data_IF_761293922470
#
_entry.id   IF_761293922470
#
_cell.length_a   1.000
_cell.length_b   1.000
_cell.length_c   1.000
_cell.angle_alpha   90.00
_cell.angle_beta   90.00
_cell.angle_gamma   90.00
#
_symmetry.space_group_name_H-M   'P 1'
#
loop_
_entity.id
_entity.type
_entity.pdbx_description
1 polymer ?
#
# COMPACT_ATOMS: atom_id res chain seq x y z
N UNK A 1 -4.20 6.23 2.03
CA UNK A 1 -3.26 5.20 3.03
C UNK A 1 -3.31 4.13 2.20
N UNK A 2 -2.21 3.54 1.99
CA UNK A 2 -2.14 1.86 1.56
C UNK A 2 -1.75 1.62 2.52
N UNK A 3 -2.38 0.58 3.54
CA UNK A 3 -1.71 -0.42 4.60
C UNK A 3 -2.03 -2.03 4.20
N UNK A 4 -1.15 -2.75 4.51
CA UNK A 4 -1.37 -3.92 4.08
C UNK A 4 -0.91 -4.98 5.55
N UNK A 5 -2.01 -4.04 6.31
CA UNK A 5 -2.03 -4.60 7.83
C UNK A 5 -2.53 -5.99 8.19
N UNK A 6 -3.39 -6.42 7.08
CA UNK A 6 -3.92 -7.94 7.62
C UNK A 6 -3.08 -9.19 7.36
N UNK A 7 -2.16 -8.91 8.30
CA UNK A 7 -1.20 -10.27 8.16
C UNK A 7 -1.19 -10.88 9.60
N UNK A 8 -1.21 -12.29 9.78
CA UNK A 8 -0.54 -12.78 10.99
C UNK A 8 0.82 -12.73 11.40
N UNK A 9 1.11 -13.03 12.61
CA UNK A 9 2.21 -12.85 13.14
C UNK A 9 2.86 -11.37 13.25
N UNK A 10 4.28 -11.71 13.63
CA UNK A 10 4.95 -10.22 13.92
C UNK A 10 6.59 -10.62 13.36
N UNK A 11 6.96 -9.45 12.92
CA UNK A 11 8.87 -10.21 12.15
C UNK A 11 9.81 -9.55 13.18
N UNK A 12 9.17 -9.31 14.54
CA UNK A 12 10.42 -8.35 15.63
C UNK A 12 11.58 -8.98 15.83
N UNK A 13 11.25 -10.50 16.64
CA UNK A 13 12.74 -11.48 16.31
C UNK A 13 13.03 -11.40 15.21
N UNK A 14 13.19 -10.81 13.60
CA UNK A 14 13.56 -11.58 12.17
C UNK A 14 14.34 -10.23 12.21
N UNK A 15 13.92 -9.04 12.44
CA UNK A 15 14.36 -7.21 12.66
C UNK A 15 15.37 -7.60 13.72
N UNK A 16 15.46 -8.04 14.94
CA UNK A 16 16.45 -8.44 15.37
C UNK A 16 17.92 -9.28 15.32
N UNK A 17 17.21 -10.28 14.86
CA UNK A 17 18.35 -11.03 13.69
C UNK A 17 19.11 -10.45 12.84
N UNK A 18 18.63 -9.89 12.11
CA UNK A 18 18.99 -8.87 11.25
C UNK A 18 19.73 -7.98 11.47
N UNK A 19 19.42 -7.11 12.74
CA UNK A 19 20.58 -6.30 13.39
C UNK A 19 22.06 -7.10 14.19
N UNK A 20 21.83 -8.61 14.28
CA UNK A 20 22.65 -9.11 15.19
C UNK A 20 23.08 -9.51 14.06
N UNK A 21 23.41 -9.24 12.67
CA UNK A 21 24.25 -9.99 11.60
C UNK A 21 24.20 -10.94 11.07
N UNK A 22 22.63 -11.53 11.35
CA UNK A 22 22.25 -12.66 10.38
C UNK A 22 22.13 -12.51 8.93
N UNK A 23 22.30 -13.19 7.78
CA UNK A 23 22.41 -13.32 6.77
C UNK A 23 20.57 -13.47 6.37
N UNK A 24 20.20 -12.96 4.88
CA UNK A 24 18.93 -13.48 4.39
C UNK A 24 18.74 -14.69 4.30
N UNK A 25 20.25 -15.81 4.46
CA UNK A 25 19.81 -17.20 4.44
C UNK A 25 19.47 -17.71 5.92
N UNK A 26 20.11 -17.28 6.62
CA UNK A 26 19.97 -17.18 7.87
C UNK A 26 18.10 -17.15 8.41
N UNK A 27 18.03 -16.19 8.42
CA UNK A 27 16.07 -15.45 8.46
C UNK A 27 15.15 -16.29 7.69
N UNK A 28 15.83 -16.72 6.51
CA UNK A 28 15.23 -17.91 5.59
C UNK A 28 14.93 -19.79 6.09
N UNK A 29 16.37 -19.60 6.44
CA UNK A 29 16.59 -20.93 7.55
C UNK A 29 16.17 -21.38 8.69
N UNK A 30 15.25 -20.37 9.55
CA UNK A 30 14.74 -20.13 10.57
C UNK A 30 13.16 -19.77 10.56
N UNK A 31 12.73 -19.84 9.23
CA UNK A 31 11.49 -20.02 9.03
C UNK A 31 11.12 -18.43 8.61
N UNK A 32 11.97 -17.33 8.40
CA UNK A 32 11.60 -16.14 8.55
C UNK A 32 10.81 -15.24 7.09
N UNK A 33 11.30 -14.12 6.77
CA UNK A 33 10.28 -13.64 5.54
C UNK A 33 9.20 -13.73 5.05
N UNK A 34 8.52 -13.82 3.79
CA UNK A 34 7.51 -13.54 3.49
C UNK A 34 6.66 -14.78 3.82
N UNK A 35 7.65 -15.85 3.76
CA UNK A 35 6.88 -17.67 3.99
C UNK A 35 6.48 -17.34 5.27
N UNK A 36 7.04 -16.54 6.15
CA UNK A 36 6.09 -16.62 8.03
C UNK A 36 5.03 -16.12 8.21
N UNK A 37 4.91 -14.77 7.19
CA UNK A 37 3.66 -13.94 7.73
C UNK A 37 2.95 -14.92 6.85
N UNK A 38 2.91 -15.25 5.79
CA UNK A 38 2.00 -16.26 4.61
C UNK A 38 1.63 -17.83 5.41
N UNK A 39 2.37 -17.96 6.62
CA UNK A 39 1.71 -19.01 6.89
C UNK A 39 1.25 -19.17 8.08
N UNK A 40 1.37 -17.88 9.40
CA UNK A 40 0.75 -17.41 10.41
C UNK A 40 -0.66 -16.75 9.98
N UNK A 41 -0.91 -16.13 8.82
CA UNK A 41 -2.04 -15.53 8.00
C UNK A 41 -3.07 -16.65 7.65
N UNK A 42 -2.23 -17.82 6.85
CA UNK A 42 -2.79 -19.16 6.43
C UNK A 42 -3.75 -19.78 8.16
N UNK A 43 -3.20 -19.64 8.90
CA UNK A 43 -3.66 -20.02 10.36
C UNK A 43 -4.53 -19.27 11.15
N UNK A 44 -4.36 -18.12 10.89
CA UNK A 44 -5.34 -16.68 11.78
C UNK A 44 -6.36 -17.36 11.07
N UNK A 45 -7.52 -16.90 12.44
CA UNK A 45 -9.10 -17.02 11.53
C UNK A 45 -9.74 -15.57 11.19
N UNK A 46 -10.60 -14.91 10.17
CA UNK A 46 -11.10 -13.63 10.47
C UNK A 46 -11.26 -12.54 11.56
N UNK A 47 -11.56 -13.10 13.31
CA UNK A 47 -11.83 -12.74 14.05
C UNK A 47 -9.97 -12.53 14.61
N UNK A 48 -9.38 -12.80 14.31
CA UNK A 48 -7.58 -13.24 15.03
C UNK A 48 -7.46 -11.77 13.91
N UNK A 49 -7.47 -11.97 12.69
CA UNK A 49 -6.80 -11.21 11.76
C UNK A 49 -7.95 -9.96 11.79
N UNK A 50 -8.63 -9.35 12.20
CA UNK A 50 -9.58 -8.16 12.87
C UNK A 50 -8.69 -7.64 14.10
N UNK A 51 -9.30 -8.20 15.08
CA UNK A 51 -8.46 -8.36 16.44
C UNK A 51 -6.83 -7.72 16.19
N UNK A 52 -6.07 -7.82 15.46
CA UNK A 52 -4.62 -7.88 15.47
C UNK A 52 -4.37 -6.70 14.43
N UNK A 53 -5.46 -6.46 14.11
CA UNK A 53 -5.23 -5.06 13.10
C UNK A 53 -5.85 -3.75 14.00
N UNK A 54 -6.95 -3.79 14.46
CA UNK A 54 -7.45 -2.44 15.03
C UNK A 54 -5.99 -2.02 15.95
N UNK A 55 -5.37 -2.52 16.79
CA UNK A 55 -4.49 -1.34 17.34
C UNK A 55 -3.44 -0.22 16.15
N UNK A 56 -3.16 -1.11 15.06
CA UNK A 56 -2.65 -0.18 13.82
C UNK A 56 -3.46 0.90 13.33
N UNK A 57 -4.81 -0.06 13.39
CA UNK A 57 -5.76 1.00 12.50
C UNK A 57 -6.35 2.28 13.89
N UNK A 58 -6.32 2.03 14.93
CA UNK A 58 -6.44 3.08 15.63
C UNK A 58 -5.11 4.01 16.12
N UNK A 59 -4.04 3.62 16.02
CA UNK A 59 -2.89 4.71 15.92
C UNK A 59 -3.22 5.45 14.36
N UNK A 60 -3.49 5.09 13.32
CA UNK A 60 -3.52 6.35 12.11
C UNK A 60 -4.75 6.38 12.29
N UNK A 61 -6.68 6.51 13.53
CA UNK A 61 -6.81 7.27 13.48
C UNK A 61 -6.85 8.31 14.65
N UNK A 62 -5.85 8.16 15.30
CA UNK A 62 -4.75 8.91 16.05
C UNK A 62 -4.84 9.94 15.66
N UNK A 63 -4.18 9.69 14.70
CA UNK A 63 -3.64 11.12 13.26
C UNK A 63 -4.81 11.32 12.63
N UNK A 64 -5.51 11.21 12.80
CA UNK A 64 -7.00 11.89 11.71
C UNK A 64 -6.93 11.03 10.21
N UNK A 65 -6.58 10.32 10.36
CA UNK A 65 -6.60 9.07 9.34
C UNK A 65 -8.45 9.00 9.20
N UNK A 66 -9.09 8.97 8.05
CA UNK A 66 -10.54 8.59 7.64
C UNK A 66 -10.50 8.01 6.78
N UNK A 67 -9.65 7.73 5.83
CA UNK A 67 -10.03 6.45 4.66
C UNK A 67 -8.63 5.55 4.85
N UNK A 68 -8.14 4.43 4.70
CA UNK A 68 -7.49 3.29 4.53
C UNK A 68 -7.43 2.91 3.33
N UNK A 69 -6.70 2.37 2.51
CA UNK A 69 -6.51 1.05 1.83
C UNK A 69 -6.06 -0.07 2.40
N UNK A 70 -6.58 -1.10 2.68
CA UNK A 70 -6.18 -2.54 2.73
C UNK A 70 -6.13 -3.42 1.56
N UNK A 71 -4.69 -3.98 1.57
CA UNK A 71 -4.83 -5.13 0.44
C UNK A 71 -4.68 -6.93 1.06
N UNK A 72 -4.69 -7.34 0.40
CA UNK A 72 -4.39 -8.94 0.61
C UNK A 72 -3.27 -9.55 0.05
N UNK A 73 -2.95 -10.67 0.09
CA UNK A 73 -1.33 -10.90 -0.52
C UNK A 73 -0.48 -11.78 0.44
N UNK A 74 -1.01 -11.90 1.50
CA UNK A 74 -0.55 -12.59 2.42
C UNK A 74 -0.97 -14.26 2.37
N UNK A 75 -2.07 -14.64 1.68
CA UNK A 75 -2.81 -15.76 1.48
C UNK A 75 -1.63 -16.67 0.59
N UNK A 76 -1.99 -16.23 -0.74
CA UNK A 76 -1.34 -16.72 -1.81
C UNK A 76 -1.83 -18.17 -1.88
N UNK A 77 -2.87 -17.90 -1.26
CA UNK A 77 -3.72 -18.87 -1.99
C UNK A 77 -5.62 -18.52 -1.92
N UNK A 78 -6.56 -19.65 -2.93
CA UNK A 78 -7.84 -19.15 -2.78
C UNK A 78 -8.44 -18.32 -1.53
N UNK A 79 -8.80 -19.69 -0.82
CA UNK A 79 -9.22 -19.37 0.85
C UNK A 79 -8.62 -18.06 1.23
N UNK A 80 -7.86 -18.25 1.47
CA UNK A 80 -6.51 -17.52 2.07
C UNK A 80 -6.90 -15.59 2.35
N UNK A 81 -6.71 -15.57 0.66
CA UNK A 81 -7.09 -14.21 -0.19
C UNK A 81 -8.43 -13.75 0.17
N UNK A 82 -9.24 -14.35 0.36
CA UNK A 82 -10.78 -14.00 0.57
C UNK A 82 -11.29 -13.60 1.78
N UNK A 83 -10.33 -14.71 2.96
CA UNK A 83 -10.28 -14.40 4.46
C UNK A 83 -9.73 -13.20 4.70
N UNK A 84 -8.81 -12.58 3.88
CA UNK A 84 -8.13 -11.55 4.52
C UNK A 84 -8.92 -10.43 3.91
N UNK A 85 -9.55 -10.66 2.39
CA UNK A 85 -10.49 -9.33 2.41
C UNK A 85 -11.91 -8.92 2.93
N UNK A 86 -12.62 -10.15 3.32
CA UNK A 86 -13.46 -10.43 4.53
C UNK A 86 -13.56 -9.76 5.94
N UNK A 87 -12.01 -9.78 6.53
CA UNK A 87 -11.50 -9.39 7.49
C UNK A 87 -11.30 -7.46 7.04
N UNK A 88 -10.56 -7.64 6.22
CA UNK A 88 -10.65 -5.80 5.62
C UNK A 88 -11.83 -5.06 5.65
N UNK A 89 -12.94 -5.65 5.28
CA UNK A 89 -14.10 -4.99 5.14
C UNK A 89 -14.67 -5.06 6.69
N UNK A 90 -14.69 -6.28 7.30
CA UNK A 90 -15.29 -5.89 9.28
C UNK A 90 -14.68 -4.63 10.03
N UNK A 91 -13.02 -4.43 9.19
CA UNK A 91 -12.84 -2.87 10.73
C UNK A 91 -13.41 -1.94 10.48
N UNK A 92 -14.21 -1.56 8.87
CA UNK A 92 -14.97 -0.95 8.88
C UNK A 92 -16.38 -0.61 9.68
N UNK A 93 -17.06 -1.97 10.27
CA UNK A 93 -17.69 -2.21 11.42
C UNK A 93 -17.61 -1.91 12.87
N UNK A 94 -15.64 -2.18 12.51
CA UNK A 94 -15.41 -1.96 13.96
C UNK A 94 -15.26 -0.52 14.51
N UNK A 95 -14.72 -0.12 13.64
CA UNK A 95 -13.95 1.71 13.49
C UNK A 95 -14.59 2.76 13.07
N UNK A 96 -14.46 4.00 13.42
CA UNK A 96 -14.92 4.91 12.34
C UNK A 96 -14.43 5.26 11.07
N UNK A 97 -13.61 4.45 10.47
CA UNK A 97 -13.06 4.58 9.11
C UNK A 97 -13.37 3.89 7.70
N UNK A 98 -13.49 4.41 6.64
CA UNK A 98 -14.12 4.01 5.67
C UNK A 98 -12.60 2.92 4.95
N UNK A 99 -12.64 1.67 4.26
CA UNK A 99 -11.99 0.88 4.34
C UNK A 99 -11.91 0.30 2.55
N UNK A 100 -11.47 1.02 1.63
CA UNK A 100 -10.89 0.21 0.20
C UNK A 100 -10.27 -0.53 0.42
N UNK A 101 -10.54 -2.21 -0.38
CA UNK A 101 -10.11 -3.31 -0.14
C UNK A 101 -9.38 -3.51 -1.85
N UNK A 102 -8.02 -3.98 -1.64
CA UNK A 102 -7.65 -4.22 -3.13
C UNK A 102 -6.63 -5.83 -3.13
N UNK A 103 -7.37 -6.60 -3.85
CA UNK A 103 -6.78 -7.67 -4.08
C UNK A 103 -5.31 -7.32 -4.85
N UNK A 104 -4.86 -8.35 -3.79
CA UNK A 104 -2.86 -8.25 -4.42
C UNK A 104 -2.49 -10.06 -4.28
N UNK A 105 -2.88 -10.68 -4.79
CA UNK A 105 -2.78 -12.29 -4.91
C UNK A 105 -1.92 -12.66 -5.70
N UNK A 106 -1.21 -10.98 -6.57
CA UNK A 106 0.07 -11.45 -7.37
C UNK A 106 0.92 -10.60 -6.56
N UNK A 107 1.10 -10.95 -5.58
CA UNK A 107 1.93 -10.51 -4.43
C UNK A 107 3.74 -11.04 -4.20
N UNK A 108 3.71 -12.36 -4.47
CA UNK A 108 4.65 -13.11 -4.18
C UNK A 108 4.28 -14.53 -4.46
N UNK A 109 5.18 -15.47 -5.65
CA UNK A 109 5.00 -16.60 -5.93
C UNK A 109 5.34 -17.57 -4.60
N UNK A 110 3.81 -18.16 -4.29
CA UNK A 110 4.45 -19.02 -3.02
C UNK A 110 5.10 -20.41 -2.98
N UNK A 111 5.70 -21.01 -2.29
CA UNK A 111 6.35 -22.04 -2.57
C UNK A 111 6.27 -23.20 -3.31
N UNK A 112 4.40 -23.53 -3.34
CA UNK A 112 4.13 -24.62 -4.21
C UNK A 112 4.31 -23.97 -5.73
N UNK A 113 4.48 -22.76 -6.07
CA UNK A 113 4.84 -22.26 -7.74
C UNK A 113 5.79 -22.31 -7.72
N UNK A 114 6.86 -22.19 -6.80
CA UNK A 114 8.33 -21.86 -6.80
C UNK A 114 8.66 -22.18 -8.56
N UNK A 115 8.61 -22.75 -9.18
CA UNK A 115 9.32 -23.13 -10.43
C UNK A 115 8.27 -22.69 -11.38
N UNK A 116 7.15 -22.36 -11.27
CA UNK A 116 6.18 -22.28 -12.09
C UNK A 116 4.85 -21.86 -11.76
N UNK A 117 5.52 -20.14 -11.57
CA UNK A 117 4.51 -18.75 -11.71
C UNK A 117 3.20 -18.53 -12.59
N UNK A 118 3.45 -18.75 -13.69
CA UNK A 118 2.53 -18.91 -14.38
C UNK A 118 1.22 -19.81 -14.38
N UNK A 119 1.47 -20.24 -13.84
CA UNK A 119 -0.01 -21.69 -13.42
C UNK A 119 -0.42 -21.46 -12.03
N UNK A 120 0.15 -20.85 -11.15
CA UNK A 120 0.39 -20.05 -10.13
C UNK A 120 -1.03 -18.79 -10.71
N UNK A 121 -0.59 -17.94 -11.43
CA UNK A 121 -1.71 -16.31 -12.02
C UNK A 121 -2.75 -17.09 -12.39
N UNK A 122 -2.46 -18.24 -13.20
CA UNK A 122 -3.85 -18.85 -14.24
C UNK A 122 -4.73 -19.63 -13.66
N UNK A 123 -4.18 -20.45 -12.53
CA UNK A 123 -5.00 -21.51 -11.86
C UNK A 123 -5.38 -21.02 -9.89
N UNK A 124 -4.66 -19.76 -9.73
CA UNK A 124 -5.10 -19.46 -8.06
C UNK A 124 -5.55 -18.19 -7.90
N UNK A 125 -4.15 -17.14 -8.52
CA UNK A 125 -4.71 -15.52 -8.26
C UNK A 125 -5.71 -15.18 -9.29
N UNK A 126 -6.11 -15.39 -10.34
CA UNK A 126 -6.82 -15.00 -11.22
C UNK A 126 -8.52 -15.82 -10.97
N UNK A 127 -8.50 -16.63 -10.96
CA UNK A 127 -9.83 -17.36 -10.29
C UNK A 127 -10.06 -16.88 -9.14
N UNK A 128 -9.26 -16.46 -7.84
CA UNK A 128 -9.84 -16.15 -6.73
C UNK A 128 -10.06 -14.52 -6.70
N UNK A 129 -9.30 -13.62 -7.90
CA UNK A 129 -9.75 -12.51 -8.21
C UNK A 129 -11.56 -12.50 -8.86
N UNK A 130 -11.89 -13.29 -9.52
CA UNK A 130 -13.36 -13.65 -9.94
C UNK A 130 -13.86 -13.76 -8.54
N UNK A 131 -13.48 -14.55 -7.97
CA UNK A 131 -14.18 -14.94 -6.38
C UNK A 131 -14.59 -13.93 -5.56
N UNK A 132 -14.23 -13.22 -5.41
CA UNK A 132 -13.36 -11.99 -5.01
C UNK A 132 -14.57 -10.45 -5.15
N UNK A 133 -14.50 -10.54 -6.26
CA UNK A 133 -15.22 -9.74 -7.37
C UNK A 133 -16.56 -10.62 -7.23
N UNK A 134 -17.19 -11.45 -7.46
CA UNK A 134 -18.75 -11.82 -6.77
C UNK A 134 -18.88 -11.77 -5.77
N UNK A 135 -17.73 -12.23 -4.82
CA UNK A 135 -18.67 -11.82 -3.52
C UNK A 135 -18.56 -10.17 -2.88
N UNK A 136 -18.13 -9.73 -4.03
CA UNK A 136 -18.16 -7.94 -3.59
C UNK A 136 -16.63 -7.24 -2.62
N UNK A 137 -15.96 -7.96 -1.97
CA UNK A 137 -14.89 -8.03 -1.76
C UNK A 137 -14.11 -6.93 -2.36
N UNK A 138 -13.97 -6.57 -3.37
CA UNK A 138 -12.52 -6.20 -4.35
C UNK A 138 -12.89 -4.51 -4.90
N UNK A 139 -12.10 -3.78 -4.60
CA UNK A 139 -12.43 -2.13 -5.28
C UNK A 139 -11.27 -2.06 -6.46
N UNK A 140 -10.44 -2.90 -5.92
CA UNK A 140 -9.11 -2.83 -6.86
C UNK A 140 -8.60 -3.99 -7.01
N UNK A 141 -7.42 -4.18 -7.76
CA UNK A 141 -6.37 -5.33 -8.15
C UNK A 141 -5.02 -4.62 -8.30
N UNK A 142 -4.07 -5.25 -7.57
CA UNK A 142 -2.65 -4.59 -7.13
C UNK A 142 -1.92 -6.16 -7.73
N UNK A 143 -0.63 -5.69 -8.11
CA UNK A 143 0.33 -6.97 -8.25
C UNK A 143 1.44 -6.04 -8.42
N UNK A 144 2.51 -7.12 -8.00
CA UNK A 144 3.93 -6.96 -7.48
C UNK A 144 4.70 -6.81 -8.72
N UNK A 145 5.42 -6.41 -9.42
CA UNK A 145 5.63 -6.10 -10.94
C UNK A 145 7.55 -6.06 -10.61
N UNK A 146 7.90 -7.13 -10.07
CA UNK A 146 9.90 -7.41 -9.53
C UNK A 146 10.36 -8.49 -9.90
N UNK A 147 11.57 -8.44 -10.27
CA UNK A 147 12.69 -9.74 -10.42
C UNK A 147 12.32 -10.70 -9.66
N UNK A 148 11.93 -10.62 -8.23
CA UNK A 148 11.66 -11.83 -7.02
C UNK A 148 10.16 -12.07 -6.81
N UNK A 149 9.36 -11.58 -8.05
CA UNK A 149 7.79 -11.61 -7.71
C UNK A 149 7.48 -12.03 -9.07
N UNK A 150 6.72 -11.07 -10.05
CA UNK A 150 5.90 -11.44 -11.22
C UNK A 150 6.62 -10.23 -12.40
N UNK A 151 6.80 -11.09 -13.29
CA UNK A 151 7.34 -10.41 -14.59
C UNK A 151 6.08 -9.49 -15.23
N UNK A 152 6.26 -8.58 -16.19
CA UNK A 152 5.34 -7.57 -16.94
C UNK A 152 4.33 -8.71 -17.74
N UNK A 153 4.39 -9.56 -18.08
CA UNK A 153 3.42 -10.59 -18.98
C UNK A 153 2.61 -11.36 -17.90
N UNK A 154 2.72 -11.25 -16.78
CA UNK A 154 2.07 -12.04 -15.95
C UNK A 154 1.03 -11.03 -15.43
N UNK A 155 1.76 -9.85 -14.89
CA UNK A 155 0.77 -9.25 -14.23
C UNK A 155 0.18 -8.41 -15.16
N UNK A 156 0.11 -8.74 -16.61
CA UNK A 156 -0.51 -8.16 -17.82
C UNK A 156 -1.61 -9.06 -17.73
N UNK A 157 -1.51 -10.31 -17.60
CA UNK A 157 -2.81 -11.01 -17.36
C UNK A 157 -3.61 -10.94 -16.50
N UNK A 158 -3.52 -10.27 -15.11
CA UNK A 158 -3.91 -9.79 -14.14
C UNK A 158 -4.64 -8.83 -14.50
N UNK A 159 -3.83 -7.90 -15.01
CA UNK A 159 -4.72 -6.48 -15.27
C UNK A 159 -5.84 -6.64 -16.67
N UNK A 160 -5.57 -7.33 -17.57
CA UNK A 160 -6.58 -7.58 -18.29
C UNK A 160 -7.70 -8.56 -17.42
N UNK A 161 -7.29 -9.43 -16.59
CA UNK A 161 -8.68 -9.88 -15.82
C UNK A 161 -9.60 -9.31 -15.20
N UNK A 162 -8.38 -8.04 -14.43
CA UNK A 162 -9.14 -6.82 -13.72
C UNK A 162 -10.22 -6.09 -14.96
N UNK A 163 -9.46 -5.69 -15.65
CA UNK A 163 -10.28 -5.18 -17.33
C UNK A 163 -11.59 -5.11 -17.58
N UNK A 164 -11.69 -7.18 -17.89
CA UNK A 164 -12.46 -7.36 -17.88
C UNK A 164 -13.85 -7.52 -17.15
N UNK A 165 -13.46 -7.08 -15.59
CA UNK A 165 -14.42 -7.00 -14.40
C UNK A 165 -15.04 -5.84 -14.19
N UNK A 166 -14.30 -4.55 -14.74
CA UNK A 166 -14.54 -3.62 -14.80
C UNK A 166 -13.24 -3.03 -13.79
N UNK A 167 -12.47 -3.60 -13.01
CA UNK A 167 -12.00 -3.03 -11.50
C UNK A 167 -10.47 -2.24 -12.32
N UNK A 168 -10.90 -1.07 -10.94
CA UNK A 168 -9.51 -0.32 -11.48
C UNK A 168 -8.23 -1.34 -10.72
N UNK A 169 -7.06 -0.93 -11.44
CA UNK A 169 -5.68 -1.41 -11.24
C UNK A 169 -4.39 -0.47 -10.62
N UNK A 170 -3.83 -1.05 -10.01
CA UNK A 170 -2.65 -0.45 -9.12
C UNK A 170 -1.09 -1.38 -9.92
N UNK A 171 0.01 -1.32 -9.12
CA UNK A 171 1.22 -1.63 -9.66
C UNK A 171 2.10 -1.16 -8.22
N UNK A 172 3.14 -2.22 -7.71
CA UNK A 172 3.91 -2.24 -6.94
C UNK A 172 4.85 -2.33 -8.13
N UNK A 173 6.18 -1.63 -8.39
CA UNK A 173 6.89 -1.97 -9.32
C UNK A 173 8.09 -0.59 -9.39
N UNK A 174 9.06 -1.47 -9.94
CA UNK A 174 10.41 -0.45 -9.91
C UNK A 174 10.87 -0.34 -8.24
N UNK A 175 10.39 -0.96 -7.45
CA UNK A 175 11.32 -0.45 -6.28
C UNK A 175 12.75 -1.25 -5.97
N UNK A 176 13.18 -2.67 -6.73
CA UNK A 176 14.39 -3.06 -6.91
C UNK A 176 15.22 -3.04 -8.10
N UNK A 177 14.46 -3.24 -8.97
CA UNK A 177 14.89 -2.86 -10.14
C UNK A 177 13.87 -2.26 -11.62
N UNK A 178 14.28 -2.23 -12.72
CA UNK A 178 13.12 -1.21 -14.14
C UNK A 178 12.91 -2.36 -14.79
N UNK A 179 11.68 -2.47 -14.58
CA UNK A 179 11.15 -3.66 -15.55
C UNK A 179 9.92 -3.42 -15.98
N UNK A 180 9.70 -2.06 -15.52
CA UNK A 180 8.38 -1.56 -16.84
C UNK A 180 6.88 -1.82 -16.21
N UNK A 181 7.07 -2.07 -15.08
CA UNK A 181 5.81 -2.39 -14.61
C UNK A 181 5.13 -0.66 -14.02
N UNK A 182 5.68 0.16 -14.37
CA UNK A 182 5.37 1.19 -14.11
C UNK A 182 4.98 2.01 -15.36
N UNK A 183 5.21 1.72 -16.74
CA UNK A 183 4.81 1.76 -17.95
C UNK A 183 3.59 1.00 -18.32
N UNK A 184 3.17 -0.01 -17.97
CA UNK A 184 2.31 -1.21 -18.07
C UNK A 184 1.14 -0.57 -17.01
N UNK A 185 1.57 -0.26 -15.95
CA UNK A 185 0.67 0.37 -15.14
C UNK A 185 -0.54 1.79 -15.91
N UNK A 186 0.83 2.92 -16.69
CA UNK A 186 0.09 3.76 -17.21
C UNK A 186 -1.05 3.43 -18.56
N UNK A 187 -0.06 2.38 -18.72
CA UNK A 187 -1.21 2.16 -20.67
C UNK A 187 -2.49 0.84 -20.17
N UNK A 188 -2.68 0.82 -19.09
CA UNK A 188 -4.04 0.28 -18.33
C UNK A 188 -4.86 1.54 -17.68
N UNK A 189 -4.34 2.99 -17.51
CA UNK A 189 -4.66 3.60 -16.97
C UNK A 189 -4.91 2.98 -15.15
N UNK A 190 -3.87 2.92 -14.69
CA UNK A 190 -4.10 2.74 -12.83
C UNK A 190 -4.00 3.78 -12.20
N UNK A 191 -4.58 3.68 -10.96
CA UNK A 191 -4.95 4.38 -10.36
C UNK A 191 -3.74 4.91 -9.41
N UNK A 192 -2.63 4.19 -9.56
CA UNK A 192 -1.43 4.35 -8.59
C UNK A 192 -0.25 3.31 -9.09
N UNK A 193 0.67 4.19 -9.48
CA UNK A 193 2.14 2.86 -9.24
C UNK A 193 2.87 3.13 -8.02
N UNK A 194 3.24 2.22 -7.31
CA UNK A 194 3.28 2.65 -5.83
C UNK A 194 5.26 1.92 -5.86
N UNK A 195 6.01 2.64 -4.95
CA UNK A 195 7.57 2.46 -4.75
C UNK A 195 7.80 3.44 -5.84
N UNK A 196 8.41 3.13 -7.03
CA UNK A 196 8.66 3.70 -8.27
C UNK A 196 10.17 4.15 -7.86
N UNK A 197 11.17 3.55 -6.83
CA UNK A 197 12.23 4.43 -6.64
C UNK A 197 13.59 3.90 -8.24
N UNK A 198 13.32 2.93 -8.86
CA UNK A 198 14.35 2.82 -9.97
C UNK A 198 13.54 3.21 -11.12
N UNK A 199 12.20 3.93 -11.30
CA UNK A 199 11.85 4.26 -12.25
C UNK A 199 12.32 5.91 -12.99
N UNK A 200 11.89 6.29 -14.14
CA UNK A 200 12.85 7.01 -15.14
C UNK A 200 11.86 8.20 -15.57
N UNK A 201 12.82 9.21 -16.57
CA UNK A 201 11.97 10.28 -16.89
C UNK A 201 10.88 9.89 -17.79
N UNK A 202 10.67 8.78 -18.19
CA UNK A 202 9.71 8.00 -19.63
C UNK A 202 8.68 7.72 -18.67
N UNK A 203 8.88 6.84 -17.30
CA UNK A 203 7.61 6.82 -16.54
C UNK A 203 6.80 7.46 -16.06
N UNK A 204 7.84 8.32 -15.59
CA UNK A 204 6.89 9.72 -15.10
C UNK A 204 6.37 10.55 -16.29
N UNK A 205 6.64 10.56 -17.18
CA UNK A 205 5.93 10.64 -18.36
C UNK A 205 4.74 9.64 -19.23
N UNK A 206 4.82 8.96 -18.86
CA UNK A 206 3.78 7.54 -18.81
C UNK A 206 2.68 8.08 -18.16
N UNK A 207 3.01 8.40 -16.43
CA UNK A 207 2.00 8.22 -15.61
C UNK A 207 1.28 9.79 -15.53
N UNK A 208 1.83 10.74 -16.30
CA UNK A 208 1.05 12.02 -16.30
C UNK A 208 0.53 11.86 -17.37
N UNK A 209 0.77 11.25 -18.75
CA UNK A 209 -0.30 11.36 -19.13
C UNK A 209 -1.69 10.43 -19.37
N UNK A 210 -1.19 9.16 -18.41
CA UNK A 210 -2.37 8.63 -18.15
C UNK A 210 -3.19 9.03 -16.91
N UNK A 211 -2.78 9.81 -16.17
CA UNK A 211 -3.32 10.54 -14.94
C UNK A 211 -3.51 9.41 -13.72
N UNK A 212 -2.31 8.65 -13.65
CA UNK A 212 -1.65 8.04 -12.49
C UNK A 212 -0.69 8.86 -11.37
N UNK A 213 -1.30 8.07 -10.27
CA UNK A 213 -0.68 8.89 -9.46
C UNK A 213 0.81 8.07 -8.97
N UNK A 214 1.68 8.51 -8.89
CA UNK A 214 3.07 8.13 -7.70
C UNK A 214 3.06 8.21 -6.09
N UNK A 215 3.00 7.03 -6.07
CA UNK A 215 3.04 6.39 -4.49
C UNK A 215 3.94 6.17 -3.71
N UNK A 216 4.66 6.92 -3.18
CA UNK A 216 6.23 6.95 -2.63
C UNK A 216 5.94 6.96 -1.10
N UNK A 217 6.59 5.43 -0.71
CA UNK A 217 6.72 4.99 0.28
C UNK A 217 7.76 4.80 1.20
N UNK A 218 8.04 6.24 2.01
CA UNK A 218 9.08 5.98 2.57
C UNK A 218 10.02 5.47 3.94
N UNK A 219 8.61 4.52 4.56
CA UNK A 219 9.07 3.74 5.22
C UNK A 219 9.56 2.20 5.00
N UNK A 220 9.14 2.15 3.85
CA UNK A 220 9.64 1.05 2.94
C UNK A 220 11.47 1.40 3.05
N UNK A 221 11.82 2.32 2.35
CA UNK A 221 12.61 3.23 1.85
C UNK A 221 13.62 3.18 3.29
N UNK A 222 13.49 3.27 4.28
CA UNK A 222 14.07 3.57 5.63
C UNK A 222 14.26 2.54 5.75
N UNK A 223 13.21 1.66 6.36
CA UNK A 223 13.38 0.28 6.76
C UNK A 223 14.27 -0.85 5.87
N UNK A 224 14.29 -0.90 4.71
CA UNK A 224 15.27 -1.63 4.01
C UNK A 224 16.85 -1.08 3.49
N UNK A 225 16.95 0.28 4.00
CA UNK A 225 17.83 0.83 3.84
C UNK A 225 18.34 1.54 2.76
N UNK A 226 17.13 1.60 1.53
CA UNK A 226 17.15 1.69 0.22
C UNK A 226 17.82 3.10 0.11
N UNK A 227 19.10 3.22 -0.99
CA UNK A 227 19.87 4.02 -1.30
C UNK A 227 19.38 5.07 -2.74
N UNK A 228 18.87 4.08 -3.53
CA UNK A 228 18.43 4.84 -5.06
C UNK A 228 16.53 5.58 -4.55
N UNK A 229 17.16 6.78 -4.67
CA UNK A 229 15.58 7.67 -4.32
C UNK A 229 14.77 7.55 -5.47
N UNK A 230 13.27 7.77 -5.41
CA UNK A 230 12.63 7.90 -6.39
C UNK A 230 12.55 9.09 -7.35
N UNK A 231 12.58 8.87 -8.10
CA UNK A 231 12.71 10.15 -9.33
C UNK A 231 11.71 11.46 -9.46
N UNK A 232 12.21 12.12 -8.21
CA UNK A 232 10.91 13.16 -7.80
C UNK A 232 11.35 14.52 -8.40
N UNK A 233 12.08 14.75 -9.32
CA UNK A 233 13.03 15.93 -10.17
C UNK A 233 11.19 15.29 -11.23
N UNK A 234 11.69 14.44 -12.14
CA UNK A 234 11.14 14.04 -13.13
C UNK A 234 9.48 13.74 -12.92
N UNK A 235 8.80 13.62 -11.83
CA UNK A 235 7.22 13.06 -11.60
C UNK A 235 6.85 15.09 -11.16
N UNK A 236 7.75 15.99 -10.80
CA UNK A 236 7.41 17.48 -10.55
C UNK A 236 7.37 18.06 -12.34
N UNK A 237 8.31 17.74 -12.79
CA UNK A 237 8.34 18.19 -14.31
C UNK A 237 7.32 17.77 -15.19
N UNK A 238 6.71 16.66 -14.81
CA UNK A 238 5.68 15.87 -15.85
C UNK A 238 4.50 16.16 -15.20
N UNK A 239 4.54 16.99 -13.60
CA UNK A 239 3.28 16.96 -13.10
C UNK A 239 2.25 15.77 -12.58
N UNK A 240 3.14 14.77 -12.20
CA UNK A 240 2.32 13.36 -11.53
C UNK A 240 2.02 13.82 -9.86
N UNK A 241 0.95 13.88 -10.07
CA UNK A 241 0.19 14.13 -8.53
C UNK A 241 1.11 12.44 -8.32
N UNK A 242 1.59 13.31 -6.76
CA UNK A 242 2.45 12.57 -6.24
C UNK A 242 1.58 12.37 -4.33
N UNK A 243 1.06 11.19 -3.90
CA UNK A 243 0.53 10.63 -2.55
C UNK A 243 2.09 10.11 -2.03
N UNK A 244 1.95 9.59 -0.65
CA UNK A 244 2.71 9.47 0.15
C UNK A 244 1.68 8.21 1.12
N UNK A 245 2.53 6.90 1.36
CA UNK A 245 1.57 5.85 2.55
C UNK A 245 2.33 5.26 3.13
N UNK A 246 2.03 4.75 3.97
CA UNK A 246 2.76 3.76 5.58
C UNK A 246 3.43 2.76 4.84
N UNK A 247 2.49 1.66 3.96
CA UNK A 247 3.06 0.85 3.47
C UNK A 247 3.04 -0.49 4.14
N UNK A 248 2.12 -0.14 5.57
CA UNK A 248 2.57 -0.50 6.99
C UNK A 248 2.46 -2.38 6.58
N UNK A 249 3.15 -2.81 6.61
CA UNK A 249 3.14 -4.41 6.67
C UNK A 249 4.71 -4.89 7.38
N UNK A 250 4.96 -6.15 7.80
CA UNK A 250 5.54 -6.53 8.78
C UNK A 250 7.01 -6.73 8.40
N UNK A 251 6.87 -6.89 7.23
CA UNK A 251 8.51 -6.94 6.75
C UNK A 251 9.58 -5.87 6.27
N UNK A 252 8.59 -5.25 5.69
CA UNK A 252 9.29 -3.66 4.93
C UNK A 252 9.25 -2.94 5.33
N UNK A 253 7.84 -2.07 6.11
CA UNK A 253 7.75 -0.74 6.57
C UNK A 253 6.36 -0.96 7.63
N UNK A 254 7.35 -1.45 8.85
CA UNK A 254 5.99 -1.87 10.32
C UNK A 254 5.75 -0.35 10.98
N UNK A 255 5.48 1.07 9.83
CA UNK A 255 5.38 2.08 10.38
C UNK A 255 3.64 2.60 10.10
N UNK A 256 2.84 2.89 11.23
CA UNK A 256 1.37 3.35 11.22
C UNK A 256 1.70 4.69 11.72
N UNK A 257 2.16 5.36 11.18
CA UNK A 257 2.23 6.94 11.66
C UNK A 257 2.15 7.44 10.83
N UNK A 258 1.63 8.40 9.67
CA UNK A 258 1.17 9.05 8.90
C UNK A 258 2.11 10.61 8.89
N UNK A 259 2.03 10.83 10.32
CA UNK A 259 2.69 12.58 10.50
C UNK A 259 4.43 11.86 10.39
N UNK A 260 4.67 10.81 10.65
CA UNK A 260 6.23 10.20 10.63
C UNK A 260 6.54 9.93 9.24
N UNK A 261 5.55 9.44 8.36
CA UNK A 261 5.54 9.69 7.07
C UNK A 261 5.56 10.62 6.33
N UNK A 262 4.82 11.46 6.49
CA UNK A 262 4.71 12.38 5.73
C UNK A 262 6.29 13.89 6.46
N UNK A 263 7.31 13.18 7.72
CA UNK A 263 8.32 13.67 8.02
C UNK A 263 9.14 13.33 7.09
N UNK A 264 9.21 11.48 6.97
CA UNK A 264 10.24 10.86 6.63
C UNK A 264 10.43 11.23 5.01
N UNK A 265 9.10 11.45 4.57
CA UNK A 265 8.95 12.10 2.54
C UNK A 265 10.06 13.27 2.72
N UNK A 266 9.82 14.45 3.68
CA UNK A 266 10.31 15.63 3.55
C UNK A 266 11.95 15.36 3.70
N UNK A 267 12.29 14.38 4.89
CA UNK A 267 13.70 14.32 5.11
C UNK A 267 14.33 13.52 4.17
N UNK A 268 14.22 12.52 4.07
CA UNK A 268 14.54 11.35 2.88
C UNK A 268 14.36 11.79 1.35
N UNK A 269 13.18 12.23 0.87
CA UNK A 269 12.78 12.33 -0.53
C UNK A 269 12.88 13.93 -0.82
N UNK A 270 13.04 14.89 0.12
CA UNK A 270 13.39 16.06 0.15
C UNK A 270 11.85 16.88 -0.80
N UNK A 271 10.99 15.92 -0.39
CA UNK A 271 9.45 16.35 -0.38
C UNK A 271 9.27 18.26 0.25
N UNK A 272 8.47 18.72 -0.04
CA UNK A 272 7.78 19.87 0.56
C UNK A 272 7.06 19.82 1.56
N UNK A 273 6.61 20.41 2.97
CA UNK A 273 5.34 20.05 3.58
C UNK A 273 3.91 19.96 2.99
N UNK A 274 3.85 20.80 2.00
CA UNK A 274 3.04 21.10 0.84
C UNK A 274 2.38 19.80 0.33
N UNK A 275 3.52 19.35 -0.43
CA UNK A 275 3.61 18.18 -1.26
C UNK A 275 3.12 16.74 -0.17
N UNK A 276 3.66 16.97 0.92
CA UNK A 276 3.55 15.97 1.87
C UNK A 276 1.84 16.10 1.77
N UNK A 277 1.60 17.08 2.67
CA UNK A 277 0.10 17.40 2.90
C UNK A 277 -0.95 17.43 2.01
N UNK A 278 -0.77 17.34 0.34
CA UNK A 278 -1.21 17.02 -0.52
C UNK A 278 -1.03 15.39 -1.06
N UNK A 279 -0.13 15.27 -0.59
CA UNK A 279 0.37 13.72 -1.04
C UNK A 279 -0.38 12.75 0.37
N UNK A 280 -0.97 12.94 1.54
CA UNK A 280 -1.76 12.45 2.15
C UNK A 280 -3.15 12.50 2.51
N UNK A 281 -3.48 13.72 1.66
CA UNK A 281 -4.91 14.35 1.04
C UNK A 281 -5.35 14.10 -0.16
N UNK A 282 -5.42 15.11 -1.50
CA UNK A 282 -6.20 14.49 -2.10
C UNK A 282 -5.32 13.88 -3.01
N UNK A 283 -4.02 13.89 -3.28
CA UNK A 283 -3.28 12.66 -3.91
C UNK A 283 -3.49 11.58 -3.77
N UNK A 284 -3.20 11.19 -2.39
CA UNK A 284 -4.17 9.73 -1.70
C UNK A 284 -5.72 9.85 -1.73
N UNK A 285 -6.84 10.38 -1.94
CA UNK A 285 -7.95 10.35 -2.21
C UNK A 285 -8.21 9.68 -3.58
N UNK A 286 -7.22 10.72 -4.21
CA UNK A 286 -6.86 10.31 -6.04
C UNK A 286 -6.25 8.67 -6.63
N UNK A 287 -5.30 8.67 -5.70
CA UNK A 287 -4.67 7.26 -5.84
C UNK A 287 -5.85 5.75 -5.25
N UNK A 288 -6.71 6.47 -4.41
CA UNK A 288 -7.88 5.06 -4.25
C UNK A 288 -9.17 4.98 -4.82
N UNK A 289 -9.05 5.87 -6.17
CA UNK A 289 -10.34 6.55 -7.01
C UNK A 289 -11.34 6.72 -6.27
N UNK A 290 -11.23 7.52 -5.14
CA UNK A 290 -12.28 8.67 -4.42
C UNK A 290 -12.27 9.97 -4.47
N UNK A 291 -13.28 10.25 -4.57
CA UNK A 291 -13.79 11.62 -5.85
C UNK A 291 -14.03 12.61 -4.63
N UNK A 292 -15.15 12.30 -3.51
CA UNK A 292 -15.82 12.33 -2.47
C UNK A 292 -14.53 13.03 -1.31
N UNK A 293 -13.55 12.97 -1.19
CA UNK A 293 -12.49 12.63 -0.06
C UNK A 293 -11.12 13.59 -0.51
N UNK A 294 -10.54 14.16 0.29
CA UNK A 294 -9.11 14.06 0.46
C UNK A 294 -9.28 16.33 0.21
N UNK A 295 -10.37 17.25 -0.13
CA UNK A 295 -10.19 18.02 -0.41
C UNK A 295 -11.55 18.83 0.57
N UNK A 296 -11.36 20.17 0.71
CA UNK A 296 -12.55 20.73 1.67
C UNK A 296 -13.34 21.52 0.44
N UNK A 297 -14.25 20.90 -0.27
CA UNK A 297 -15.64 21.34 -0.77
C UNK A 297 -16.88 21.41 -0.81
N UNK A 298 -17.56 21.95 -1.55
CA UNK A 298 -19.63 21.45 -1.26
C UNK A 298 -19.35 19.97 -1.97
N UNK A 299 -20.14 19.38 -1.77
CA UNK A 299 -20.12 18.10 -1.97
C UNK A 299 -19.62 17.20 -1.94
N UNK A 300 -18.54 17.42 -1.17
CA UNK A 300 -17.56 16.14 -0.27
C UNK A 300 -18.17 15.92 1.02
N UNK A 301 -17.68 14.26 1.82
CA UNK A 301 -17.66 14.09 2.78
C UNK A 301 -17.40 15.17 3.90
N UNK A 302 -17.90 15.32 4.71
CA UNK A 302 -17.26 15.99 6.08
C UNK A 302 -16.30 15.19 6.86
N UNK A 303 -15.24 14.66 6.16
CA UNK A 303 -13.83 14.02 6.99
C UNK A 303 -12.95 15.16 7.27
N UNK A 304 -13.32 16.07 8.52
CA UNK A 304 -11.96 16.68 8.71
C UNK A 304 -10.99 16.08 9.85
N UNK A 305 -9.76 17.34 9.83
CA UNK A 305 -8.98 17.24 10.73
C UNK A 305 -8.34 19.06 11.56
N UNK A 306 -8.77 18.77 12.52
CA UNK A 306 -8.44 20.65 12.98
C UNK A 306 -7.21 20.14 13.89
N UNK A 307 -6.29 21.23 13.43
CA UNK A 307 -4.63 20.38 14.31
C UNK A 307 -4.72 22.10 14.89
N UNK A 308 -4.34 21.45 16.11
CA UNK A 308 -3.51 22.01 17.38
C UNK A 308 -1.79 22.88 16.35
N UNK A 309 -1.89 23.67 15.52
CA UNK A 309 -0.64 24.46 15.18
C UNK A 309 -0.73 25.16 14.57
N UNK A 310 0.23 26.35 14.08
CA UNK A 310 0.57 27.69 14.01
C UNK A 310 0.68 28.01 12.17
N UNK A 311 1.46 26.73 12.14
CA UNK A 311 1.80 26.56 10.59
C UNK A 311 1.66 25.25 9.90
N UNK A 312 1.43 25.04 8.77
CA UNK A 312 1.20 23.59 8.45
C UNK A 312 2.31 23.03 8.19
N UNK A 313 3.11 23.31 8.48
CA UNK A 313 4.43 22.42 8.12
C UNK A 313 4.86 22.24 9.54
N UNK A 314 4.85 22.71 10.53
CA UNK A 314 4.51 21.73 11.91
C UNK A 314 4.34 20.16 11.48
N UNK A 315 3.41 19.98 10.93
CA UNK A 315 2.78 18.48 11.11
C UNK A 315 3.97 17.39 10.09
N UNK A 316 4.76 18.12 9.67
CA UNK A 316 6.25 17.18 8.61
C UNK A 316 6.87 17.39 9.44
N UNK A 317 7.27 18.56 10.50
CA UNK A 317 8.23 18.94 11.04
C UNK A 317 8.59 18.35 12.49
N UNK A 318 7.50 17.61 13.22
CA UNK A 318 7.65 17.19 14.19
C UNK A 318 7.77 15.61 14.33
N UNK A 319 8.72 15.06 15.05
CA UNK A 319 8.93 14.01 14.95
C UNK A 319 8.65 13.12 16.27
N UNK A 320 7.17 12.60 15.69
CA UNK A 320 6.68 11.83 17.06
C UNK A 320 5.67 12.54 18.11
N UNK A 321 5.38 13.86 18.08
CA UNK A 321 4.44 14.10 18.41
C UNK A 321 3.07 14.55 17.34
N UNK A 322 1.70 13.97 17.73
CA UNK A 322 0.67 14.33 17.34
C UNK A 322 0.21 16.13 17.92
N UNK A 323 -0.50 16.43 16.88
CA UNK A 323 -0.74 17.50 16.94
C UNK A 323 -2.32 17.74 16.93
N UNK A 324 -2.93 16.66 16.83
CA UNK A 324 -4.46 16.38 16.21
C UNK A 324 -5.35 17.08 17.58
N UNK A 325 -5.90 18.43 17.18
CA UNK A 325 -6.91 18.76 17.96
C UNK A 325 -8.45 18.14 18.17
N UNK A 326 -9.12 17.69 16.83
CA UNK A 326 -10.03 16.79 16.41
C UNK A 326 -9.73 16.15 15.28
N UNK A 327 -10.82 15.22 15.24
CA UNK A 327 -10.98 14.24 13.97
C UNK A 327 -12.63 14.31 13.99
N UNK A 328 -13.32 14.85 12.58
CA UNK A 328 -14.53 14.96 12.24
C UNK A 328 -14.69 13.61 11.30
N UNK A 329 -15.63 12.74 11.63
CA UNK A 329 -15.82 11.59 10.32
C UNK A 329 -17.02 11.83 9.79
N UNK A 330 -17.23 11.78 8.49
CA UNK A 330 -18.59 11.97 7.96
C UNK A 330 -19.75 12.93 8.90
N UNK A 331 -18.92 13.98 9.48
CA UNK A 331 -19.70 14.81 10.02
C UNK A 331 -20.15 14.72 11.32
N UNK A 332 -19.33 13.16 12.04
CA UNK A 332 -19.63 13.28 13.18
C UNK A 332 -18.40 13.64 13.89
N UNK A 333 -18.40 13.94 15.48
CA UNK A 333 -17.41 14.35 16.51
C UNK A 333 -16.55 13.28 16.80
#
# INVERSE_FOLDING_TARGET
>A
MCIRDRYGGDRSVEFEMRLNGATYEDVARAGGGIISTVSDTRLSSIEDLVKDSLPRVDQLISEGVTLIEVKSGYGLDRETELKMLKAARQIQSERPIRVVTTFLGAHAVPPEYKDDPDTYIDTICIPTLYDAKNEGLVDSVDAFCENIAFDVDQVERVFQSAKKMGLPVKVHSEQLSHMGGTKLAADYGALSADHIEYANAQDAKALSIAGTVAVLLPGAFYTLRETQLPPLLDLRNEKVPIAIATDCNPGSSPLTSILLTMNMACTLFQMTPEETLAGVTKNAAKALGKKDSGTIVIGNRADLCIWDVKHPAELSYRIGFNHIHRRIFGGAV
#
